data_IF_896133866890
#
_entry.id   IF_896133866890
#
_cell.length_a   1.000
_cell.length_b   1.000
_cell.length_c   1.000
_cell.angle_alpha   90.00
_cell.angle_beta   90.00
_cell.angle_gamma   90.00
#
_symmetry.space_group_name_H-M   'P 1'
#
loop_
_entity.id
_entity.type
_entity.pdbx_description
1 polymer ?
#
# COMPACT_ATOMS: atom_id res chain seq x y z
N UNK A 1 -18.75 2.39 -6.66
CA UNK A 1 -17.97 3.68 -6.16
C UNK A 1 -16.74 3.64 -5.64
N UNK A 2 -16.00 4.86 -4.74
CA UNK A 2 -14.87 4.44 -5.15
C UNK A 2 -14.64 4.66 -3.86
N UNK A 3 -13.51 3.80 -3.04
CA UNK A 3 -13.10 3.61 -1.79
C UNK A 3 -12.86 5.19 -0.80
N UNK A 4 -13.23 4.72 0.24
CA UNK A 4 -12.27 6.44 0.94
C UNK A 4 -11.11 5.82 1.54
N UNK A 5 -10.65 6.91 1.80
CA UNK A 5 -8.98 6.87 2.31
C UNK A 5 -8.96 6.03 3.54
N UNK A 6 -9.75 5.79 4.63
CA UNK A 6 -9.91 4.51 5.48
C UNK A 6 -9.82 3.38 5.44
N UNK A 7 -11.33 3.38 4.11
CA UNK A 7 -11.28 1.72 3.73
C UNK A 7 -9.50 1.36 2.84
N UNK A 8 -8.97 2.23 1.91
CA UNK A 8 -8.29 2.02 1.34
C UNK A 8 -6.87 1.18 2.08
N UNK A 9 -6.73 2.31 3.29
CA UNK A 9 -6.05 2.37 4.25
C UNK A 9 -6.04 0.53 4.74
N UNK A 10 -7.20 0.60 5.31
CA UNK A 10 -7.73 -0.98 5.98
C UNK A 10 -7.20 -2.31 4.57
N UNK A 11 -7.16 -2.31 3.46
CA UNK A 11 -7.49 -2.83 2.26
C UNK A 11 -5.80 -3.18 2.12
N UNK A 12 -5.38 -2.30 2.34
CA UNK A 12 -3.61 -1.79 1.65
C UNK A 12 -2.87 -2.64 3.20
N UNK A 13 -3.59 -2.44 4.30
CA UNK A 13 -3.14 -3.32 5.87
C UNK A 13 -2.98 -4.38 5.56
N UNK A 14 -4.00 -5.10 5.32
CA UNK A 14 -4.14 -6.18 4.85
C UNK A 14 -3.49 -7.18 3.77
N UNK A 15 -2.97 -6.48 2.69
CA UNK A 15 -2.41 -6.84 1.56
C UNK A 15 -1.19 -6.94 2.60
N UNK A 16 -0.39 -6.13 3.08
CA UNK A 16 0.90 -6.13 4.13
C UNK A 16 1.11 -7.26 5.28
N UNK A 17 -0.43 -7.39 5.29
CA UNK A 17 0.15 -8.42 6.82
C UNK A 17 -0.11 -9.88 5.78
N UNK A 18 -0.49 -9.80 4.81
CA UNK A 18 -0.14 -11.28 4.13
C UNK A 18 0.76 -11.64 3.64
N UNK A 19 1.51 -10.47 3.01
CA UNK A 19 2.66 -10.67 2.71
C UNK A 19 3.99 -10.76 3.31
N UNK A 20 3.80 -9.87 4.38
CA UNK A 20 5.16 -9.45 5.63
C UNK A 20 4.72 -10.33 6.59
N UNK A 21 3.42 -10.23 7.45
CA UNK A 21 3.37 -10.70 8.68
C UNK A 21 3.29 -9.67 9.58
N UNK A 22 3.21 -8.65 8.82
CA UNK A 22 3.50 -7.43 10.09
C UNK A 22 1.85 -7.13 10.47
N UNK A 23 1.70 -6.82 11.58
CA UNK A 23 0.67 -6.74 11.70
C UNK A 23 -0.38 -5.35 11.03
N UNK A 24 -1.90 -5.54 10.72
CA UNK A 24 -2.42 -4.68 9.97
C UNK A 24 -2.63 -3.41 11.10
N UNK A 25 -2.48 -3.65 12.25
CA UNK A 25 -2.78 -1.80 13.35
C UNK A 25 -1.36 -1.19 12.94
N UNK A 26 -0.30 -2.09 12.59
CA UNK A 26 0.99 -1.72 12.71
C UNK A 26 1.37 -0.59 11.24
N UNK A 27 0.08 -0.60 10.21
CA UNK A 27 0.27 -0.25 8.97
C UNK A 27 -0.47 1.34 9.03
N UNK A 28 0.21 2.61 9.53
CA UNK A 28 -0.52 3.64 9.46
C UNK A 28 -0.15 4.55 8.45
N UNK A 29 -1.06 5.66 8.47
CA UNK A 29 -0.36 6.38 7.55
C UNK A 29 0.81 7.00 7.19
N UNK A 30 1.30 7.80 8.69
CA UNK A 30 2.78 8.44 8.58
C UNK A 30 3.92 6.80 8.64
N UNK A 31 3.80 6.15 8.53
CA UNK A 31 4.01 4.88 8.44
C UNK A 31 5.58 4.93 6.97
N UNK A 32 6.61 4.93 6.90
CA UNK A 32 7.05 4.73 5.58
C UNK A 32 7.31 2.88 5.61
N UNK A 33 7.29 2.37 4.50
CA UNK A 33 7.57 1.13 3.91
C UNK A 33 8.35 0.23 4.09
N UNK A 34 9.55 0.73 4.17
CA UNK A 34 11.21 -0.04 3.87
C UNK A 34 11.69 0.76 5.57
N UNK A 35 11.62 2.00 5.77
CA UNK A 35 12.04 2.52 7.44
C UNK A 35 11.86 2.01 8.26
N UNK A 36 9.85 2.11 8.24
CA UNK A 36 9.20 1.66 9.53
C UNK A 36 8.45 0.72 9.49
N UNK A 37 8.04 -0.51 8.58
CA UNK A 37 7.41 -1.13 8.15
C UNK A 37 9.07 -2.21 7.79
N UNK A 38 10.38 -1.83 7.53
CA UNK A 38 11.28 -2.73 7.06
C UNK A 38 11.17 -3.75 6.13
N UNK A 39 9.93 -2.78 5.17
CA UNK A 39 9.49 -3.60 3.78
C UNK A 39 10.77 -3.59 2.61
N UNK A 40 11.15 -5.11 2.44
CA UNK A 40 12.11 -4.68 0.87
C UNK A 40 11.26 -4.34 -0.79
N UNK A 41 11.70 -4.27 -1.65
CA UNK A 41 11.67 -3.63 -2.69
C UNK A 41 11.27 -5.35 -3.22
N UNK A 42 11.16 -6.23 -3.16
CA UNK A 42 10.48 -7.30 -3.44
C UNK A 42 9.57 -7.08 -3.39
N UNK A 43 9.19 -7.69 -2.08
CA UNK A 43 8.24 -7.43 -1.13
C UNK A 43 6.89 -6.33 -1.48
N UNK A 44 7.74 -5.05 -1.57
CA UNK A 44 6.65 -4.02 -1.83
C UNK A 44 6.55 -4.08 -3.46
N UNK A 45 7.02 -4.72 -4.05
CA UNK A 45 6.64 -4.96 -5.26
C UNK A 45 5.11 -5.98 -5.39
N UNK A 46 5.27 -6.83 -4.82
CA UNK A 46 4.30 -7.82 -4.79
C UNK A 46 2.83 -7.03 -3.88
N UNK A 47 3.66 -6.65 -2.79
CA UNK A 47 2.41 -5.41 -2.07
C UNK A 47 1.18 -4.80 -3.13
N UNK A 48 2.09 -4.20 -4.54
CA UNK A 48 1.49 -3.37 -5.26
C UNK A 48 0.92 -3.65 -6.44
N UNK A 49 0.98 -5.12 -6.63
CA UNK A 49 0.49 -6.39 -7.94
C UNK A 49 -1.10 -6.27 -6.56
N UNK A 50 -0.83 -7.14 -5.40
CA UNK A 50 -2.06 -7.11 -4.99
C UNK A 50 -2.78 -6.16 -4.86
N UNK A 51 -2.26 -4.62 -4.64
CA UNK A 51 -3.15 -3.69 -4.31
C UNK A 51 -4.08 -3.16 -5.62
N UNK A 52 -3.10 -3.50 -6.87
CA UNK A 52 -3.83 -3.43 -8.14
C UNK A 52 -4.71 -3.88 -8.51
N UNK A 53 -4.76 -5.45 -8.21
CA UNK A 53 -5.88 -6.44 -8.13
C UNK A 53 -7.11 -6.20 -7.52
N UNK A 54 -6.43 -5.90 -5.74
CA UNK A 54 -8.03 -5.77 -5.09
C UNK A 54 -8.67 -4.05 -5.17
N UNK A 55 -7.75 -3.01 -5.51
CA UNK A 55 -8.47 -2.15 -5.76
C UNK A 55 -8.86 -1.90 -7.33
N UNK A 56 -8.42 -2.65 -8.39
CA UNK A 56 -8.74 -2.29 -9.75
C UNK A 56 -8.22 -1.01 -9.97
N UNK A 57 -6.76 -0.42 -9.77
CA UNK A 57 -6.33 0.31 -9.99
C UNK A 57 -4.66 -0.04 -11.02
N UNK A 58 -4.32 0.83 -11.09
CA UNK A 58 -2.69 0.76 -12.06
C UNK A 58 -1.85 1.24 -10.94
N UNK A 59 -0.83 1.13 -10.65
CA UNK A 59 0.43 1.43 -10.97
C UNK A 59 1.51 1.63 -11.36
N UNK A 60 2.10 2.17 -11.65
CA UNK A 60 3.24 2.17 -12.52
C UNK A 60 4.26 2.12 -11.90
N UNK A 61 5.63 1.07 -12.52
CA UNK A 61 6.70 0.93 -11.80
C UNK A 61 7.09 2.39 -11.30
N UNK A 62 7.43 3.10 -12.11
CA UNK A 62 8.18 4.48 -11.71
C UNK A 62 7.30 5.07 -10.66
N UNK A 63 6.09 4.93 -10.67
CA UNK A 63 5.19 5.47 -9.43
C UNK A 63 5.45 4.68 -8.08
N UNK A 64 5.71 3.48 -8.20
CA UNK A 64 6.38 2.46 -6.89
C UNK A 64 7.33 3.24 -6.00
N UNK A 65 8.64 3.94 -6.62
CA UNK A 65 9.52 4.73 -6.07
C UNK A 65 9.12 6.04 -5.39
N UNK A 66 8.02 6.34 -5.64
CA UNK A 66 7.17 7.73 -5.37
C UNK A 66 6.27 7.36 -3.69
N UNK A 67 6.27 5.88 -3.55
CA UNK A 67 5.64 5.14 -2.62
C UNK A 67 6.27 5.20 -1.18
N UNK A 68 6.83 6.07 -0.74
CA UNK A 68 7.73 6.12 0.52
C UNK A 68 7.02 5.71 1.54
N UNK A 69 5.79 6.20 2.09
CA UNK A 69 4.92 6.19 3.13
C UNK A 69 3.55 5.60 3.04
N UNK A 70 3.36 4.78 4.00
CA UNK A 70 1.76 4.65 3.64
C UNK A 70 0.51 5.37 3.10
N UNK A 71 0.48 6.91 3.28
CA UNK A 71 -0.13 7.91 2.97
C UNK A 71 0.16 7.86 1.21
N UNK A 72 1.35 8.24 0.78
CA UNK A 72 1.50 8.14 -0.63
C UNK A 72 1.13 6.79 -0.88
N UNK A 73 1.09 5.70 -0.48
CA UNK A 73 0.35 4.63 -1.54
C UNK A 73 -1.12 5.06 -1.09
N UNK A 74 -1.69 5.01 -0.26
CA UNK A 74 -3.17 5.31 -0.02
C UNK A 74 -4.25 6.59 -0.96
N UNK A 75 -3.16 7.66 -0.87
CA UNK A 75 -3.41 8.83 -1.73
C UNK A 75 -3.34 8.12 -3.16
N UNK A 76 -2.34 7.82 -3.67
CA UNK A 76 -2.35 7.36 -4.81
C UNK A 76 -3.38 6.29 -5.38
N UNK A 77 -4.06 5.40 -4.55
CA UNK A 77 -4.93 4.86 -4.76
C UNK A 77 -6.23 5.08 -4.77
N UNK A 78 -6.40 6.18 -3.89
CA UNK A 78 -7.65 6.90 -3.78
C UNK A 78 -7.94 7.93 -4.76
N UNK A 79 -7.01 8.12 -5.56
CA UNK A 79 -6.64 9.36 -6.74
C UNK A 79 -6.97 8.65 -8.03
N UNK A 80 -6.58 7.20 -7.69
CA UNK A 80 -6.74 6.26 -9.52
C UNK A 80 -8.29 5.87 -9.21
N UNK A 81 -8.95 5.61 -8.58
CA UNK A 81 -10.13 5.14 -8.68
C UNK A 81 -11.12 5.93 -9.63
#
# INVERSE_FOLDING_TARGET
MALSQSEVLAGLAEIVNDETGIAADAVQLDKSFTDDLDIDSISMMTIVVNAEDKFGVKIPDEEVKNLITVDDAVSFITNAQ
#
